data_IF_794065133877
#
_entry.id   IF_794065133877
#
_cell.length_a   1.000
_cell.length_b   1.000
_cell.length_c   1.000
_cell.angle_alpha   90.00
_cell.angle_beta   90.00
_cell.angle_gamma   90.00
#
_symmetry.space_group_name_H-M   'P 1'
#
loop_
_entity.id
_entity.type
_entity.pdbx_description
1 polymer ?
#
# COMPACT_ATOMS: atom_id res chain seq x y z
N UNK A 1 -10.02 -3.86 27.68
CA UNK A 1 -9.25 -2.85 26.58
C UNK A 1 -9.70 -2.68 25.20
N UNK A 2 -9.46 -1.02 25.26
CA UNK A 2 -9.91 -1.26 23.79
C UNK A 2 -9.62 -1.87 22.28
N UNK A 3 -10.10 -1.89 21.69
CA UNK A 3 -9.57 -2.24 20.40
C UNK A 3 -8.29 -1.51 20.01
N UNK A 4 -7.77 -2.30 18.89
CA UNK A 4 -6.53 -1.91 17.95
C UNK A 4 -7.08 -0.16 17.44
N UNK A 5 -8.00 -0.16 16.96
CA UNK A 5 -8.67 1.23 16.23
C UNK A 5 -8.79 2.31 17.34
N UNK A 6 -9.52 1.65 18.58
CA UNK A 6 -9.44 2.72 19.49
C UNK A 6 -7.80 3.03 19.39
N UNK A 7 -7.37 2.47 20.13
CA UNK A 7 -6.24 2.58 20.46
C UNK A 7 -5.44 4.04 19.81
N UNK A 8 -5.59 3.53 17.94
CA UNK A 8 -4.48 4.29 16.92
C UNK A 8 -6.14 5.90 17.16
N UNK A 9 -7.20 5.79 17.18
CA UNK A 9 -7.91 7.32 17.42
C UNK A 9 -7.70 7.78 18.29
N UNK A 10 -7.21 6.85 19.84
CA UNK A 10 -6.48 8.41 20.88
C UNK A 10 -5.51 9.02 20.52
N UNK A 11 -4.20 8.13 20.21
CA UNK A 11 -3.21 8.67 19.68
C UNK A 11 -2.96 9.40 18.99
N UNK A 12 -4.24 9.56 17.95
CA UNK A 12 -4.21 10.60 16.89
C UNK A 12 -4.74 11.70 17.80
N UNK A 13 -6.17 11.92 19.23
CA UNK A 13 -6.63 12.63 19.36
C UNK A 13 -5.68 13.30 20.30
N UNK A 14 -4.43 13.00 20.86
CA UNK A 14 -3.08 12.79 22.13
C UNK A 14 -2.59 13.77 21.10
N UNK A 15 -3.11 13.99 19.65
CA UNK A 15 -1.61 15.02 18.56
C UNK A 15 -2.95 15.97 17.85
N UNK A 16 -3.93 16.49 18.90
CA UNK A 16 -4.65 17.33 18.74
C UNK A 16 -5.50 17.45 17.46
N UNK A 17 -6.04 16.30 16.83
CA UNK A 17 -6.76 15.31 15.91
C UNK A 17 -8.18 15.41 16.77
N UNK A 18 -9.31 15.55 16.03
CA UNK A 18 -10.85 15.41 16.30
C UNK A 18 -11.40 14.23 15.69
N UNK A 19 -12.13 13.12 16.20
CA UNK A 19 -12.56 11.89 15.39
C UNK A 19 -14.04 12.37 15.15
N UNK A 20 -14.10 12.69 13.97
CA UNK A 20 -15.28 13.00 13.57
C UNK A 20 -16.47 11.28 13.08
N UNK A 21 -15.47 10.62 12.64
CA UNK A 21 -16.35 9.16 12.68
C UNK A 21 -15.72 8.29 12.77
N UNK A 22 -15.81 7.49 13.43
CA UNK A 22 -15.38 5.95 13.65
C UNK A 22 -16.45 4.73 13.93
N UNK A 23 -16.76 3.96 12.62
CA UNK A 23 -17.35 3.11 12.21
C UNK A 23 -16.86 1.57 12.00
N UNK A 24 -17.58 0.79 12.34
CA UNK A 24 -16.72 -0.86 12.06
C UNK A 24 -17.57 -0.94 10.25
N UNK A 25 -16.75 -1.36 9.59
CA UNK A 25 -17.13 -2.16 8.17
C UNK A 25 -17.35 -3.30 8.43
N UNK A 26 -16.50 -3.87 8.83
CA UNK A 26 -16.48 -5.70 9.42
C UNK A 26 -15.78 -6.20 11.19
N UNK A 27 -16.55 -7.25 10.86
CA UNK A 27 -16.08 -8.17 12.74
C UNK A 27 -17.27 -8.27 13.93
N UNK A 28 -16.87 -9.41 14.35
CA UNK A 28 -17.49 -9.93 15.87
C UNK A 28 -18.02 -8.59 16.69
N UNK A 29 -18.94 -8.39 17.27
CA UNK A 29 -18.96 -7.16 18.40
C UNK A 29 -17.69 -7.57 19.33
N UNK A 30 -17.19 -6.26 19.82
CA UNK A 30 -15.73 -6.13 20.03
C UNK A 30 -14.20 -5.83 19.58
N UNK A 31 -14.34 -6.37 18.12
CA UNK A 31 -13.48 -6.39 17.42
C UNK A 31 -13.54 -5.96 15.75
N UNK A 32 -13.80 -4.67 15.51
CA UNK A 32 -14.40 -4.05 14.24
C UNK A 32 -12.75 -3.31 13.85
N UNK A 33 -12.56 -4.56 12.45
CA UNK A 33 -11.95 -4.34 11.80
C UNK A 33 -11.97 -4.88 10.41
N UNK A 34 -12.19 -4.17 9.38
CA UNK A 34 -11.47 -2.51 9.21
C UNK A 34 -12.65 -1.55 9.83
N UNK A 35 -12.83 -0.54 10.05
CA UNK A 35 -13.34 0.61 10.23
C UNK A 35 -13.35 2.21 9.58
N UNK A 36 -14.49 2.81 9.04
CA UNK A 36 -14.48 3.70 8.41
C UNK A 36 -13.79 4.85 9.66
N UNK A 37 -12.83 5.61 9.37
CA UNK A 37 -12.61 6.73 10.54
C UNK A 37 -12.18 7.81 9.64
N UNK A 38 -12.84 9.35 10.10
CA UNK A 38 -12.59 10.50 9.60
C UNK A 38 -12.08 11.30 10.92
N UNK A 39 -10.37 11.85 10.45
CA UNK A 39 -9.81 12.44 11.08
C UNK A 39 -10.13 14.24 10.62
N UNK A 40 -10.31 15.20 11.64
CA UNK A 40 -9.65 16.39 11.45
C UNK A 40 -8.95 16.50 12.01
N UNK A 41 -8.29 17.70 11.72
CA UNK A 41 -7.03 18.85 12.42
C UNK A 41 -7.08 19.94 11.75
N UNK A 42 -7.66 21.43 12.08
CA UNK A 42 -7.97 22.66 11.16
C UNK A 42 -9.21 22.30 10.01
N UNK A 43 -7.87 22.71 8.74
CA UNK A 43 -8.49 22.39 7.25
C UNK A 43 -8.01 20.92 7.00
N UNK A 44 -7.19 20.34 7.47
CA UNK A 44 -6.80 18.89 7.21
C UNK A 44 -8.00 17.91 7.42
N UNK A 45 -8.22 17.03 6.69
CA UNK A 45 -9.18 15.69 6.57
C UNK A 45 -8.29 14.71 5.74
N UNK A 46 -8.40 14.02 7.37
CA UNK A 46 -8.14 12.73 6.31
C UNK A 46 -9.53 11.34 6.55
N UNK A 47 -10.11 10.62 5.64
CA UNK A 47 -11.09 9.34 5.25
C UNK A 47 -10.46 8.65 4.99
N UNK A 48 -10.46 7.70 5.93
CA UNK A 48 -9.60 6.14 6.21
C UNK A 48 -10.71 4.92 6.27
N UNK A 49 -10.05 3.80 5.24
CA UNK A 49 -10.34 2.88 5.73
C UNK A 49 -9.44 2.31 6.25
N UNK A 50 -9.45 2.22 7.77
CA UNK A 50 -8.42 1.76 8.28
C UNK A 50 -8.73 0.31 9.06
N UNK A 51 -7.24 -0.50 8.93
CA UNK A 51 -7.54 -1.23 9.36
C UNK A 51 -5.70 -1.24 10.83
N UNK A 52 -5.95 -1.96 11.98
CA UNK A 52 -5.18 -1.62 12.94
C UNK A 52 -5.13 -2.92 13.50
N UNK A 53 -3.75 -3.31 13.74
CA UNK A 53 -3.58 -4.10 15.08
C UNK A 53 -2.08 -4.05 15.52
N UNK A 54 -2.02 -4.71 16.66
CA UNK A 54 -0.46 -4.73 17.10
C UNK A 54 0.74 -5.30 16.52
N UNK A 55 1.60 -5.15 16.49
CA UNK A 55 2.85 -5.51 15.78
C UNK A 55 3.60 -6.37 16.59
N UNK A 56 3.83 -7.44 16.30
CA UNK A 56 4.48 -9.16 16.68
C UNK A 56 5.52 -9.31 15.80
N UNK A 57 6.70 -10.36 16.80
CA UNK A 57 7.94 -10.61 16.24
C UNK A 57 6.72 -11.56 15.58
N UNK A 58 8.18 -11.81 14.38
CA UNK A 58 7.87 -12.86 13.50
C UNK A 58 7.89 -14.32 13.72
N UNK A 59 8.06 -14.71 15.38
CA UNK A 59 8.09 -15.97 15.48
C UNK A 59 9.04 -16.87 15.64
N UNK A 60 9.07 -18.25 16.39
CA UNK A 60 10.08 -18.98 16.93
C UNK A 60 11.01 -19.07 15.48
N UNK A 61 12.35 -19.16 15.62
CA UNK A 61 13.22 -19.85 14.33
C UNK A 61 13.72 -18.68 13.24
N UNK A 62 13.16 -17.31 13.58
CA UNK A 62 13.73 -16.05 12.19
C UNK A 62 14.70 -15.23 13.43
N UNK A 63 15.17 -14.54 11.99
CA UNK A 63 16.34 -14.23 12.42
C UNK A 63 16.01 -12.76 13.26
N UNK A 64 14.87 -12.58 13.35
CA UNK A 64 14.65 -11.06 14.95
C UNK A 64 14.37 -9.73 14.60
N UNK A 65 14.90 -9.68 13.17
CA UNK A 65 14.99 -8.50 12.21
C UNK A 65 13.97 -7.82 11.70
N UNK A 66 13.04 -8.43 11.71
CA UNK A 66 11.95 -8.23 11.28
C UNK A 66 10.38 -8.46 12.41
N UNK A 67 9.24 -7.50 12.26
CA UNK A 67 8.13 -7.33 12.76
C UNK A 67 7.15 -7.98 11.69
N UNK A 68 5.91 -7.95 12.44
CA UNK A 68 4.56 -8.43 11.67
C UNK A 68 3.16 -7.66 12.12
N UNK A 69 2.50 -6.91 10.91
CA UNK A 69 1.35 -6.45 11.22
C UNK A 69 0.94 -8.28 10.75
N UNK A 70 -0.21 -8.55 11.94
CA UNK A 70 -1.10 -9.54 11.44
C UNK A 70 -1.98 -9.28 10.87
N UNK A 71 -2.28 -9.31 9.54
CA UNK A 71 -3.54 -8.62 8.81
C UNK A 71 -4.40 -10.03 8.43
N UNK A 72 -4.53 -11.15 9.76
CA UNK A 72 -5.24 -12.22 9.75
C UNK A 72 -6.82 -11.57 9.65
N UNK A 73 -7.21 -11.99 7.86
CA UNK A 73 -8.46 -11.88 8.03
C UNK A 73 -9.79 -11.24 8.26
N UNK A 74 -9.41 -9.93 8.60
CA UNK A 74 -10.77 -9.06 8.71
C UNK A 74 -12.33 -9.13 8.50
N UNK A 75 -12.09 -10.09 7.35
CA UNK A 75 -13.44 -10.59 6.50
C UNK A 75 -12.62 -11.33 5.28
N UNK A 76 -13.60 -12.31 4.75
CA UNK A 76 -13.38 -13.26 3.50
C UNK A 76 -13.11 -12.06 2.16
N UNK A 77 -12.08 -12.60 1.65
CA UNK A 77 -11.67 -11.85 0.38
C UNK A 77 -10.92 -10.82 0.40
N UNK A 78 -10.39 -10.19 -0.80
CA UNK A 78 -9.93 -9.30 -0.46
C UNK A 78 -9.55 -8.13 0.08
N UNK A 79 -8.69 -7.30 0.57
CA UNK A 79 -8.79 -6.44 1.71
C UNK A 79 -9.74 -4.88 0.67
N UNK A 80 -10.88 -4.65 1.45
CA UNK A 80 -12.02 -3.53 0.72
C UNK A 80 -11.48 -2.55 0.57
N UNK A 81 -11.81 -1.54 -0.40
CA UNK A 81 -11.29 0.08 -0.56
C UNK A 81 -12.62 0.45 -0.68
N UNK A 82 -12.69 1.46 -0.57
CA UNK A 82 -14.14 2.89 -0.51
C UNK A 82 -14.00 4.09 -1.14
N UNK A 83 -14.69 4.32 -2.44
CA UNK A 83 -14.53 5.78 -3.25
C UNK A 83 -14.23 6.62 -2.08
N UNK A 84 -13.55 8.13 -2.11
CA UNK A 84 -13.07 8.63 -0.99
C UNK A 84 -12.67 8.55 0.02
N UNK A 85 -12.35 7.41 0.30
CA UNK A 85 -11.57 6.60 1.55
C UNK A 85 -10.36 6.18 1.11
N UNK A 86 -8.99 6.29 1.64
CA UNK A 86 -7.88 5.86 2.16
C UNK A 86 -7.80 4.56 2.68
N UNK A 87 -7.67 3.41 1.90
CA UNK A 87 -7.45 1.91 2.27
C UNK A 87 -5.81 1.93 3.28
N UNK A 88 -6.01 2.00 4.81
CA UNK A 88 -4.74 1.54 5.38
C UNK A 88 -4.27 0.78 6.08
N UNK A 89 -3.27 -0.14 5.98
CA UNK A 89 -2.73 -0.84 7.32
C UNK A 89 -2.12 0.00 8.66
N UNK A 90 -2.29 -0.16 9.62
CA UNK A 90 -1.88 0.66 10.88
C UNK A 90 -1.40 -0.50 11.92
N UNK A 91 0.45 -1.00 12.59
CA UNK A 91 0.87 -1.33 13.33
C UNK A 91 0.94 -1.07 14.62
N UNK A 92 0.58 -0.87 15.52
CA UNK A 92 0.79 -0.24 16.62
C UNK A 92 2.16 -1.29 17.58
N UNK A 93 3.59 -0.34 17.89
CA UNK A 93 4.06 -1.10 18.83
C UNK A 93 4.46 -0.54 19.85
N UNK A 94 3.82 -0.74 21.15
CA UNK A 94 3.42 -0.09 22.21
C UNK A 94 5.15 0.02 23.09
N UNK A 95 5.95 -1.19 22.74
CA UNK A 95 7.16 -1.26 23.00
C UNK A 95 8.34 -0.09 23.01
N UNK A 96 7.97 0.36 22.06
CA UNK A 96 8.83 1.88 21.28
C UNK A 96 7.72 2.67 21.22
N UNK A 97 6.76 2.85 21.69
CA UNK A 97 5.73 3.91 21.50
C UNK A 97 5.69 4.58 19.75
N UNK A 98 5.80 3.65 18.64
CA UNK A 98 5.46 3.63 17.58
C UNK A 98 4.05 3.36 16.48
N UNK A 99 3.80 4.08 16.07
CA UNK A 99 3.03 3.81 15.01
C UNK A 99 3.61 3.30 13.67
N UNK A 100 3.26 1.90 13.05
CA UNK A 100 3.81 1.53 11.55
C UNK A 100 2.58 1.75 11.05
N UNK A 101 2.74 2.44 9.42
CA UNK A 101 1.73 2.68 8.39
C UNK A 101 2.50 1.73 7.16
N UNK A 102 1.23 1.06 6.48
CA UNK A 102 1.25 1.06 4.99
C UNK A 102 0.08 0.99 4.56
N UNK A 103 0.64 1.19 3.15
CA UNK A 103 -0.97 0.94 1.72
C UNK A 103 -1.32 -0.19 1.77
N UNK A 104 -2.17 -0.20 2.50
CA UNK A 104 -3.57 -1.64 2.44
C UNK A 104 -3.79 -2.10 1.14
N UNK A 105 -3.69 -1.01 0.50
CA UNK A 105 -3.95 -1.56 -1.04
C UNK A 105 -2.90 -2.24 -1.99
N UNK A 106 -1.43 -2.35 -1.52
CA UNK A 106 -0.75 -3.00 -2.05
C UNK A 106 -1.06 -4.35 -1.42
N UNK A 107 -1.57 -4.82 -0.39
CA UNK A 107 -1.61 -6.22 0.12
C UNK A 107 -3.10 -6.39 -0.07
N UNK A 108 -3.75 -5.94 -0.96
CA UNK A 108 -5.57 -6.07 -0.71
C UNK A 108 -5.75 -7.68 -0.85
N UNK A 109 -4.83 -8.53 -2.01
CA UNK A 109 -5.20 -9.91 -1.87
C UNK A 109 -4.86 -10.82 -0.46
N UNK A 110 -5.55 -10.99 0.31
CA UNK A 110 -5.54 -12.04 1.31
C UNK A 110 -5.16 -13.22 1.12
N UNK A 111 -4.21 -13.75 1.27
CA UNK A 111 -3.93 -15.14 1.31
C UNK A 111 -4.05 -15.90 2.64
N UNK A 112 -3.22 -17.02 3.28
CA UNK A 112 -3.82 -18.12 3.97
C UNK A 112 -3.34 -18.11 5.09
N UNK A 113 -2.04 -16.65 5.53
CA UNK A 113 -1.20 -16.13 5.86
C UNK A 113 -1.13 -14.45 5.21
N UNK A 114 -1.81 -13.55 5.80
CA UNK A 114 -1.30 -12.12 4.97
C UNK A 114 -1.01 -11.33 6.15
N UNK A 115 0.36 -11.22 6.21
CA UNK A 115 0.92 -10.32 7.11
C UNK A 115 1.59 -9.56 6.24
N UNK A 116 1.99 -8.10 7.27
CA UNK A 116 2.88 -7.36 6.40
C UNK A 116 3.75 -6.86 7.20
N UNK A 117 5.25 -7.54 6.36
CA UNK A 117 6.46 -7.51 7.56
C UNK A 117 7.12 -6.01 7.53
N UNK A 118 7.37 -5.48 8.76
CA UNK A 118 8.11 -4.16 8.74
C UNK A 118 9.38 -4.67 9.34
N UNK A 119 10.12 -3.79 8.99
CA UNK A 119 11.82 -3.63 9.45
C UNK A 119 11.87 -3.19 10.79
N UNK A 120 13.28 -4.03 11.41
CA UNK A 120 12.95 -3.68 12.85
C UNK A 120 13.88 -2.24 12.88
N UNK A 121 14.87 -2.21 11.99
CA UNK A 121 15.45 -0.90 11.55
C UNK A 121 14.51 0.36 11.38
N UNK A 122 13.35 0.31 10.42
CA UNK A 122 12.18 0.98 10.09
C UNK A 122 11.49 1.77 11.39
N UNK A 123 11.29 0.64 12.69
CA UNK A 123 10.63 0.75 13.92
C UNK A 123 11.75 1.79 14.98
N UNK A 124 13.05 1.40 14.49
CA UNK A 124 13.60 2.00 15.59
C UNK A 124 14.86 2.70 15.40
N UNK A 125 14.43 3.43 13.57
CA UNK A 125 14.46 4.40 13.50
C UNK A 125 13.47 5.35 13.87
N UNK A 126 12.42 5.37 13.47
CA UNK A 126 11.07 6.57 13.84
C UNK A 126 11.36 6.45 14.91
N UNK A 127 11.65 5.30 16.35
CA UNK A 127 11.71 6.01 17.46
C UNK A 127 12.38 6.77 18.14
N UNK A 128 13.46 6.44 17.35
CA UNK A 128 15.19 7.81 17.70
C UNK A 128 14.67 8.81 17.37
N UNK A 129 14.32 9.02 16.23
CA UNK A 129 13.88 10.43 15.08
C UNK A 129 12.64 11.01 14.96
N UNK A 130 11.49 10.05 15.75
CA UNK A 130 10.55 10.75 15.42
C UNK A 130 9.59 10.03 14.95
N UNK A 131 10.53 9.76 12.94
CA UNK A 131 9.52 9.68 11.84
C UNK A 131 10.64 8.46 10.74
N UNK A 132 10.32 7.78 10.27
CA UNK A 132 10.84 7.32 9.00
C UNK A 132 10.66 6.82 8.22
N UNK A 133 10.88 6.83 7.08
CA UNK A 133 10.20 5.71 5.29
C UNK A 133 11.16 4.52 5.58
N UNK A 134 10.20 4.00 4.62
CA UNK A 134 10.62 2.79 3.92
C UNK A 134 10.32 1.83 3.40
N UNK A 135 10.87 0.77 2.64
CA UNK A 135 10.55 0.04 1.34
C UNK A 135 10.21 0.50 -0.20
N UNK A 136 10.10 -0.25 -0.69
CA UNK A 136 10.00 0.76 -2.18
C UNK A 136 8.86 1.59 -2.55
N UNK A 137 8.54 2.85 -3.34
CA UNK A 137 7.67 2.92 -4.07
C UNK A 137 6.25 2.25 -3.75
N UNK A 138 6.42 1.16 -4.38
CA UNK A 138 5.35 0.71 -4.70
C UNK A 138 4.52 -0.65 -2.91
N UNK A 139 5.88 -0.52 -2.13
CA UNK A 139 5.25 -1.01 -0.87
C UNK A 139 5.98 0.13 -0.33
N UNK A 140 5.42 0.97 0.02
CA UNK A 140 5.96 1.89 0.84
C UNK A 140 5.22 1.74 2.26
N UNK A 141 6.40 2.05 3.17
CA UNK A 141 5.90 2.36 4.72
C UNK A 141 6.48 3.24 5.19
N UNK A 142 5.82 3.98 6.57
CA UNK A 142 6.15 5.10 7.35
C UNK A 142 6.10 4.26 8.82
N UNK A 143 7.00 4.82 9.59
CA UNK A 143 6.48 4.73 11.23
C UNK A 143 7.10 6.40 11.64
N UNK A 144 6.02 6.56 13.09
CA UNK A 144 6.10 7.69 13.63
C UNK A 144 5.80 7.24 15.28
N UNK A 145 6.62 8.25 16.05
CA UNK A 145 6.21 7.93 17.15
C UNK A 145 4.91 8.73 17.60
N UNK A 146 4.14 7.76 18.80
CA UNK A 146 2.77 8.40 19.12
C UNK A 146 2.89 9.88 19.50
N UNK A 147 3.77 10.44 19.63
CA UNK A 147 3.71 12.12 20.37
C UNK A 147 4.04 12.58 18.33
N UNK A 148 4.53 12.21 18.02
CA UNK A 148 5.02 13.06 16.76
C UNK A 148 3.83 12.40 15.35
N UNK A 149 2.99 12.39 15.67
CA UNK A 149 2.35 12.34 13.81
C UNK A 149 2.33 13.22 12.75
N UNK A 150 2.37 14.11 12.79
CA UNK A 150 2.70 15.42 12.14
C UNK A 150 3.18 14.92 10.75
N UNK A 151 4.16 13.99 10.67
CA UNK A 151 4.43 13.56 9.05
C UNK A 151 3.55 12.81 8.42
N UNK A 152 2.50 12.12 9.65
CA UNK A 152 2.03 11.02 8.55
C UNK A 152 0.56 11.25 7.62
N UNK A 153 0.05 12.71 7.99
CA UNK A 153 -0.94 13.19 6.85
C UNK A 153 -0.46 13.31 5.02
N UNK A 154 0.95 14.23 5.75
CA UNK A 154 1.43 14.28 3.99
C UNK A 154 1.75 12.87 3.48
N UNK A 155 2.40 11.71 4.57
CA UNK A 155 2.48 10.32 3.67
C UNK A 155 1.31 9.70 3.08
N UNK A 156 0.46 9.41 3.88
CA UNK A 156 -0.76 9.35 3.51
C UNK A 156 -1.26 10.12 2.32
N UNK A 157 -1.66 10.93 2.06
CA UNK A 157 -1.74 12.26 0.82
C UNK A 157 -1.15 11.77 -0.10
N UNK A 158 0.74 11.54 -0.20
CA UNK A 158 1.35 11.05 -1.05
C UNK A 158 1.05 9.62 -1.74
N UNK A 159 0.28 8.82 -1.01
CA UNK A 159 -0.13 7.13 -1.15
C UNK A 159 -1.80 7.52 -1.89
N UNK A 160 -2.02 8.51 -2.61
CA UNK A 160 -3.16 9.24 -3.26
C UNK A 160 -2.97 9.60 -4.67
N UNK A 161 -1.02 9.94 -4.72
CA UNK A 161 -1.11 11.05 -5.98
C UNK A 161 -1.22 10.00 -7.61
N UNK A 162 -1.72 9.92 -8.50
CA UNK A 162 -1.43 9.54 -9.37
C UNK A 162 -0.33 8.61 -9.87
N UNK A 163 -0.29 7.53 -10.56
CA UNK A 163 1.16 6.98 -10.37
C UNK A 163 1.27 6.93 -11.61
N UNK A 164 2.76 6.52 -12.03
CA UNK A 164 3.69 6.52 -13.28
C UNK A 164 4.77 5.59 -12.98
N UNK A 165 4.79 4.52 -13.17
CA UNK A 165 5.26 3.37 -12.99
C UNK A 165 5.82 2.86 -14.27
N UNK A 166 6.52 1.56 -14.31
CA UNK A 166 7.07 0.47 -14.94
C UNK A 166 6.31 -0.72 -14.99
N UNK A 167 5.73 -1.37 -16.10
CA UNK A 167 5.13 -2.45 -15.19
C UNK A 167 5.71 -3.73 -16.37
N UNK A 168 6.57 -4.93 -15.50
CA UNK A 168 6.20 -6.27 -16.71
C UNK A 168 5.13 -6.91 -16.78
N UNK A 169 5.19 -7.20 -17.95
CA UNK A 169 3.84 -8.16 -17.88
C UNK A 169 4.21 -9.38 -17.97
N UNK A 170 3.17 -10.37 -17.79
CA UNK A 170 3.12 -11.60 -17.86
C UNK A 170 2.34 -12.43 -19.27
N UNK A 171 1.18 -11.49 -19.64
CA UNK A 171 0.92 -12.15 -20.69
C UNK A 171 0.02 -10.43 -21.38
N UNK A 172 -0.44 -10.17 -22.08
CA UNK A 172 -0.76 -8.82 -23.29
C UNK A 172 -1.74 -9.27 -24.02
N UNK A 173 -3.07 -8.79 -24.07
CA UNK A 173 -3.87 -9.21 -25.40
C UNK A 173 -3.97 -7.61 -25.70
N UNK A 174 -3.31 -6.82 -27.25
CA UNK A 174 -3.74 -5.57 -27.20
C UNK A 174 -4.32 -4.90 -28.31
N UNK A 175 -5.37 -4.64 -28.39
CA UNK A 175 -6.33 -4.09 -29.71
C UNK A 175 -6.40 -2.59 -29.88
N UNK A 176 -5.77 -1.69 -30.55
CA UNK A 176 -5.79 -0.35 -30.75
C UNK A 176 -5.25 0.26 -29.70
N UNK A 177 -6.31 1.00 -29.35
CA UNK A 177 -6.31 1.57 -27.94
C UNK A 177 -6.72 1.31 -26.87
N UNK A 178 -6.86 0.01 -26.61
CA UNK A 178 -7.53 -0.48 -25.65
C UNK A 178 -6.54 -2.40 -25.28
N UNK A 179 -6.73 -2.74 -24.31
CA UNK A 179 -5.64 -4.03 -23.70
C UNK A 179 -6.67 -4.42 -22.62
N UNK A 180 -5.68 -5.32 -22.09
CA UNK A 180 -5.38 -6.30 -20.87
C UNK A 180 -4.09 -6.83 -20.81
N UNK A 181 -3.71 -6.32 -19.71
CA UNK A 181 -1.82 -6.57 -19.20
C UNK A 181 -2.32 -7.65 -17.83
N UNK A 182 -1.69 -8.80 -17.98
CA UNK A 182 -1.54 -9.29 -16.76
C UNK A 182 0.03 -9.30 -15.84
N UNK A 183 0.41 -8.94 -14.99
CA UNK A 183 1.34 -8.83 -14.22
C UNK A 183 1.65 -9.51 -12.97
N UNK A 184 2.77 -8.96 -12.28
CA UNK A 184 3.28 -10.06 -10.85
C UNK A 184 2.58 -8.81 -9.58
N UNK A 185 1.49 -9.41 -9.12
CA UNK A 185 1.55 -8.75 -7.94
C UNK A 185 2.53 -7.86 -6.68
N UNK A 186 3.53 -8.39 -6.84
CA UNK A 186 4.40 -8.01 -5.91
C UNK A 186 5.30 -7.13 -6.13
N UNK A 187 5.48 -6.45 -7.14
CA UNK A 187 6.01 -5.25 -8.27
C UNK A 187 5.07 -4.03 -8.31
N UNK A 188 5.21 -3.40 -9.13
CA UNK A 188 4.66 -1.91 -9.51
C UNK A 188 3.48 -2.29 -9.82
N UNK A 189 3.26 -3.36 -10.70
CA UNK A 189 2.06 -3.43 -10.58
C UNK A 189 0.79 -3.58 -9.88
N UNK A 190 1.01 -4.29 -8.91
CA UNK A 190 0.32 -4.27 -7.40
C UNK A 190 0.06 -3.22 -7.03
N UNK A 191 0.94 -1.97 -7.16
CA UNK A 191 0.01 -0.76 -6.79
C UNK A 191 -0.78 0.37 -7.75
N UNK A 192 -0.84 -0.34 -8.97
CA UNK A 192 -1.37 0.48 -9.76
C UNK A 192 -3.37 0.58 -9.02
N UNK A 193 -3.82 1.47 -9.50
CA UNK A 193 -5.43 1.87 -9.26
C UNK A 193 -5.97 2.57 -10.71
N UNK A 194 -7.30 2.63 -10.60
CA UNK A 194 -7.92 3.09 -11.91
C UNK A 194 -7.55 4.40 -11.58
N UNK A 195 -6.86 4.77 -13.40
CA UNK A 195 -6.42 6.00 -13.48
C UNK A 195 -4.77 6.43 -13.09
N UNK A 196 -4.25 5.72 -12.79
CA UNK A 196 -2.76 5.49 -12.64
C UNK A 196 -2.39 5.00 -14.05
N UNK A 197 -1.07 5.27 -14.25
CA UNK A 197 -0.81 5.22 -15.78
C UNK A 197 0.72 4.57 -16.18
N UNK A 198 1.01 3.79 -16.85
CA UNK A 198 2.30 2.86 -16.59
C UNK A 198 2.84 2.93 -18.13
N UNK A 199 4.37 2.19 -18.36
CA UNK A 199 4.44 2.01 -19.56
C UNK A 199 4.84 0.80 -19.58
N UNK A 200 4.83 -0.09 -20.48
CA UNK A 200 5.08 -1.71 -20.62
C UNK A 200 6.97 -1.92 -20.59
N UNK A 201 7.50 -2.74 -19.90
CA UNK A 201 9.02 -2.90 -19.95
C UNK A 201 9.28 -4.41 -19.27
N UNK A 202 10.38 -4.57 -20.43
CA UNK A 202 10.92 -6.51 -20.49
C UNK A 202 11.57 -6.34 -19.51
N UNK A 203 12.59 -5.89 -18.58
CA UNK A 203 13.37 -6.08 -17.58
C UNK A 203 13.18 -5.76 -16.46
N UNK A 204 14.21 -5.87 -15.62
CA UNK A 204 14.07 -5.16 -14.22
C UNK A 204 14.90 -3.86 -14.05
N UNK A 205 14.59 -3.32 -13.18
CA UNK A 205 14.84 -1.79 -12.90
C UNK A 205 16.14 -1.59 -13.36
N UNK A 206 17.28 -2.05 -13.43
CA UNK A 206 18.60 -1.03 -14.02
C UNK A 206 18.98 -1.63 -15.59
N UNK A 207 18.37 -2.28 -16.11
CA UNK A 207 18.33 -2.83 -17.66
C UNK A 207 16.83 -2.45 -18.51
N UNK A 208 15.53 -2.04 -18.44
CA UNK A 208 14.40 -1.75 -18.50
C UNK A 208 14.86 -1.38 -20.00
N UNK A 209 14.12 -1.84 -21.29
CA UNK A 209 13.81 -1.41 -22.34
C UNK A 209 12.24 -1.40 -22.42
N UNK A 210 11.43 -0.37 -23.00
CA UNK A 210 10.14 -0.57 -23.77
C UNK A 210 9.38 -1.49 -24.31
N UNK A 211 9.03 -2.08 -23.88
CA UNK A 211 7.97 -3.13 -24.60
C UNK A 211 7.43 -2.45 -25.75
N UNK A 212 6.32 -1.49 -26.00
CA UNK A 212 5.88 -0.42 -26.51
C UNK A 212 6.47 1.01 -26.51
N UNK A 213 5.82 1.87 -27.31
CA UNK A 213 5.72 3.53 -28.01
C UNK A 213 4.42 3.63 -26.45
N UNK A 214 4.17 3.17 -25.94
CA UNK A 214 2.43 3.54 -25.42
C UNK A 214 2.73 3.50 -23.62
N UNK A 215 2.04 4.79 -23.55
CA UNK A 215 1.74 5.08 -21.84
C UNK A 215 -0.02 4.52 -21.35
N UNK A 216 0.20 3.38 -20.69
CA UNK A 216 -0.96 3.27 -20.48
C UNK A 216 -2.14 3.94 -19.26
N UNK A 217 -3.19 3.90 -19.38
CA UNK A 217 -3.89 4.12 -18.40
C UNK A 217 -4.96 3.30 -17.69
N UNK A 218 -4.96 2.71 -16.48
CA UNK A 218 -5.79 1.77 -15.80
C UNK A 218 -7.20 2.44 -15.89
N UNK A 219 -8.59 1.40 -16.70
CA UNK A 219 -9.75 1.59 -16.77
C UNK A 219 -9.91 0.94 -15.72
N UNK A 220 -9.79 -0.51 -15.52
CA UNK A 220 -9.92 -1.23 -14.07
C UNK A 220 -8.93 -2.24 -13.98
N UNK A 221 -9.01 -2.53 -12.60
CA UNK A 221 -7.97 -3.64 -11.39
C UNK A 221 -8.67 -5.18 -11.19
N UNK A 222 -8.43 -6.09 -11.22
CA UNK A 222 -8.86 -6.95 -11.14
C UNK A 222 -7.67 -8.04 -10.36
N UNK A 223 -7.83 -9.08 -9.43
CA UNK A 223 -6.72 -9.28 -8.63
C UNK A 223 -7.31 -11.09 -8.97
N UNK A 224 -6.33 -11.78 -8.99
CA UNK A 224 -6.15 -13.77 -8.78
C UNK A 224 -5.56 -14.27 -7.97
N UNK A 225 -5.57 -15.30 -7.36
CA UNK A 225 -4.66 -16.36 -7.20
C UNK A 225 -4.77 -17.41 -8.13
N UNK A 226 -3.62 -17.74 -8.88
CA UNK A 226 -3.10 -18.90 -9.33
C UNK A 226 -2.46 -19.80 -8.48
N UNK A 227 -3.17 -20.71 -8.20
CA UNK A 227 -2.08 -22.01 -7.61
C UNK A 227 -1.58 -23.04 -8.55
N UNK A 228 -0.18 -22.20 -8.67
CA UNK A 228 0.32 -23.33 -9.79
C UNK A 228 1.51 -23.92 -8.74
N UNK A 229 2.01 -23.71 -7.96
CA UNK A 229 2.90 -24.08 -7.44
C UNK A 229 3.08 -23.79 -5.47
N UNK A 230 3.89 -24.91 -4.89
CA UNK A 230 4.23 -24.62 -3.78
C UNK A 230 4.00 -22.91 -3.10
N UNK A 231 4.53 -22.02 -4.25
CA UNK A 231 4.10 -20.67 -3.55
C UNK A 231 3.17 -20.06 -4.66
N UNK A 232 2.23 -19.71 -3.99
CA UNK A 232 1.08 -18.66 -4.25
C UNK A 232 1.33 -17.30 -5.20
N UNK A 233 1.34 -17.49 -6.21
CA UNK A 233 1.54 -16.03 -6.92
C UNK A 233 0.01 -15.28 -7.26
N UNK A 234 0.18 -13.72 -6.79
CA UNK A 234 -0.64 -13.40 -6.93
C UNK A 234 -0.62 -12.60 -8.28
N UNK A 235 -1.37 -12.52 -8.74
CA UNK A 235 -1.59 -11.96 -10.28
C UNK A 235 -2.64 -10.71 -10.58
N UNK A 236 -2.30 -9.53 -11.10
CA UNK A 236 -2.95 -8.50 -11.35
C UNK A 236 -3.14 -8.43 -13.08
N UNK A 237 -4.85 -8.08 -13.06
CA UNK A 237 -5.33 -8.17 -14.18
C UNK A 237 -6.18 -6.95 -14.31
N UNK A 238 -4.99 -6.01 -15.42
CA UNK A 238 -5.35 -4.62 -15.66
C UNK A 238 -6.14 -4.49 -17.19
N UNK A 239 -7.18 -4.04 -16.92
CA UNK A 239 -7.82 -3.45 -18.05
C UNK A 239 -7.16 -1.88 -18.74
N UNK A 240 -6.89 -1.76 -19.41
CA UNK A 240 -6.25 -0.72 -19.86
C UNK A 240 -6.81 0.70 -21.18
N UNK A 241 -5.82 1.42 -21.52
CA UNK A 241 -6.76 2.68 -22.69
C UNK A 241 -5.18 3.25 -22.70
N UNK A 242 -4.70 3.27 -24.25
CA UNK A 242 -4.05 3.84 -24.38
C UNK A 242 -3.49 5.72 -24.15
N UNK A 243 -3.26 6.03 -23.11
CA UNK A 243 -3.56 7.38 -22.69
C UNK A 243 -2.34 8.67 -23.56
N UNK A 244 -0.90 8.42 -24.05
CA UNK A 244 -0.21 8.85 -24.36
C UNK A 244 0.75 7.81 -25.78
N UNK A 245 1.49 8.41 -26.66
CA UNK A 245 2.94 7.58 -27.46
C UNK A 245 4.04 8.35 -26.77
N UNK A 246 4.56 7.45 -26.35
CA UNK A 246 5.96 7.69 -25.87
C UNK A 246 7.17 8.08 -27.17
N UNK A 247 7.74 9.37 -27.35
CA UNK A 247 8.32 9.86 -28.33
C UNK A 247 10.05 9.37 -28.15
N UNK A 248 10.81 9.74 -26.73
CA UNK A 248 11.78 9.17 -26.85
C UNK A 248 11.71 8.48 -25.73
N UNK A 249 12.49 7.07 -25.76
CA UNK A 249 12.23 6.02 -24.79
C UNK A 249 13.00 6.08 -23.97
N UNK A 250 14.49 6.93 -23.87
CA UNK A 250 15.95 6.88 -23.57
C UNK A 250 14.99 7.36 -22.03
N UNK A 251 14.27 9.15 -22.31
CA UNK A 251 14.11 10.23 -21.48
C UNK A 251 12.83 9.13 -20.42
N UNK A 252 12.24 8.51 -21.21
CA UNK A 252 10.72 7.96 -20.62
C UNK A 252 10.91 6.51 -19.07
N UNK A 253 12.40 6.03 -19.85
CA UNK A 253 13.07 5.11 -18.74
C UNK A 253 13.47 5.91 -18.12
N UNK A 254 14.31 7.07 -17.86
CA UNK A 254 14.66 8.05 -16.78
C UNK A 254 14.04 8.55 -15.99
N UNK A 255 12.76 8.50 -16.58
CA UNK A 255 11.72 9.15 -15.71
C UNK A 255 10.52 8.51 -15.12
N UNK A 256 10.68 7.06 -15.29
CA UNK A 256 10.24 6.25 -14.28
C UNK A 256 11.22 5.87 -13.49
N UNK A 257 12.97 5.73 -13.66
CA UNK A 257 13.66 4.96 -12.56
C UNK A 257 13.93 6.97 -11.54
N UNK A 258 13.01 7.68 -12.05
CA UNK A 258 13.40 8.70 -11.14
C UNK A 258 12.66 8.99 -10.32
N UNK A 259 10.80 8.84 -10.71
CA UNK A 259 9.68 8.38 -10.21
C UNK A 259 9.95 7.36 -9.31
N UNK A 260 10.36 6.52 -9.60
CA UNK A 260 10.34 4.88 -8.59
C UNK A 260 11.51 5.17 -7.38
N UNK A 261 12.47 6.26 -7.55
CA UNK A 261 12.99 6.35 -6.97
C UNK A 261 13.00 8.09 -5.61
N UNK A 262 12.04 8.72 -5.97
CA UNK A 262 11.46 9.89 -5.31
C UNK A 262 10.07 9.25 -4.66
N UNK A 263 9.58 8.24 -4.78
CA UNK A 263 8.44 7.92 -4.08
C UNK A 263 8.50 6.84 -3.29
#
# INVERSE_FOLDING_TARGET
MGSAVDKVTAIFEDNGWTVQQSEPVSGAVGRPNPSRVVFLRGKTRLSLLMYAWNITHEGKGRDGNNYRVQATRAHKGDLLSEAGRYSIGVGIDTERDVLAVFDAWTKRTTGKSNSVHIKRTLLDAAATNGYSTGGPPWDARAACRFDNLNPLPRWINCQLERRFVGVKSIETSIDGAVGEITAIGTGPAGWLREGDRFALVDGPEKRRHLVDDSVWRVTAVDTSVKKASRNERHRVHLRVERYARIKNSVEMINSINDMEAQA
#
